data_IF_298750511181
#
_entry.id   IF_298750511181
#
_cell.length_a   1.000
_cell.length_b   1.000
_cell.length_c   1.000
_cell.angle_alpha   90.00
_cell.angle_beta   90.00
_cell.angle_gamma   90.00
#
_symmetry.space_group_name_H-M   'P 1'
#
loop_
_entity.id
_entity.type
_entity.pdbx_description
1 polymer ?
#
# COMPACT_ATOMS: atom_id res chain seq x y z
N UNK A 1 -1.82 -16.87 -1.02
CA UNK A 1 -2.15 -15.99 -1.82
C UNK A 1 -1.03 -14.99 -1.67
N UNK A 2 -0.80 -14.32 -0.24
CA UNK A 2 0.09 -12.97 0.10
C UNK A 2 0.98 -13.06 -0.14
N UNK A 3 2.26 -14.47 -0.14
CA UNK A 3 3.17 -15.02 -0.40
C UNK A 3 3.37 -14.47 -1.97
N UNK A 4 2.35 -14.83 -2.55
CA UNK A 4 2.56 -14.91 -4.29
C UNK A 4 2.56 -13.67 -4.52
N UNK A 5 1.92 -12.35 -3.95
CA UNK A 5 1.31 -11.58 -4.10
C UNK A 5 3.35 -10.44 -3.94
N UNK A 6 3.10 -10.53 -2.91
CA UNK A 6 4.73 -9.81 -1.97
C UNK A 6 5.93 -10.30 -3.26
N UNK A 7 6.18 -11.71 -3.47
CA UNK A 7 7.24 -12.07 -4.71
C UNK A 7 6.82 -10.97 -6.02
N UNK A 8 5.70 -10.67 -6.27
CA UNK A 8 4.80 -10.14 -7.74
C UNK A 8 5.68 -8.70 -7.46
N UNK A 9 5.48 -8.14 -5.91
CA UNK A 9 5.63 -6.85 -5.56
C UNK A 9 7.25 -6.76 -5.61
N UNK A 10 8.26 -7.68 -4.96
CA UNK A 10 9.59 -7.64 -5.16
C UNK A 10 10.32 -7.50 -6.36
N UNK A 11 9.55 -7.74 -7.29
CA UNK A 11 10.17 -8.06 -8.73
C UNK A 11 10.31 -6.65 -9.59
N UNK A 12 9.35 -5.83 -8.88
CA UNK A 12 10.21 -4.63 -9.29
C UNK A 12 10.98 -3.57 -9.17
N UNK A 13 11.23 -4.36 -8.10
CA UNK A 13 12.26 -3.65 -7.05
C UNK A 13 13.45 -4.91 -7.64
N UNK A 14 13.93 -5.67 -8.09
CA UNK A 14 14.88 -6.50 -8.44
C UNK A 14 15.21 -6.25 -10.02
N UNK A 15 13.82 -6.25 -10.33
CA UNK A 15 14.19 -5.70 -12.28
C UNK A 15 14.06 -4.56 -12.22
N UNK A 16 14.35 -3.35 -11.35
CA UNK A 16 14.67 -2.06 -11.19
C UNK A 16 13.51 -1.48 -12.16
N UNK A 17 12.23 -1.54 -12.59
CA UNK A 17 11.13 -1.49 -13.63
C UNK A 17 10.05 -0.77 -13.00
N UNK A 18 9.21 0.00 -13.66
CA UNK A 18 8.27 0.35 -12.92
C UNK A 18 6.84 -0.06 -13.85
N UNK A 19 7.17 -0.98 -14.82
CA UNK A 19 6.12 -1.93 -15.49
C UNK A 19 6.71 -3.00 -16.02
N UNK A 20 5.99 -4.10 -15.45
CA UNK A 20 6.31 -5.48 -16.25
C UNK A 20 4.96 -5.89 -16.70
N UNK A 21 5.72 -6.91 -17.86
CA UNK A 21 4.35 -7.43 -18.43
C UNK A 21 4.29 -9.08 -17.99
N UNK A 22 3.13 -9.71 -17.97
CA UNK A 22 2.66 -11.07 -17.45
C UNK A 22 3.91 -11.65 -17.95
N UNK A 23 4.10 -12.30 -18.87
CA UNK A 23 5.13 -13.11 -19.40
C UNK A 23 6.18 -13.30 -18.09
N UNK A 24 6.80 -12.20 -18.18
CA UNK A 24 7.88 -12.03 -16.61
C UNK A 24 7.62 -12.49 -15.54
N UNK A 25 6.16 -12.03 -14.98
CA UNK A 25 6.02 -12.36 -13.98
C UNK A 25 5.63 -14.30 -13.92
N UNK A 26 5.30 -14.34 -14.85
CA UNK A 26 5.05 -15.82 -15.19
C UNK A 26 6.56 -16.57 -15.00
N UNK A 27 7.24 -16.01 -15.67
CA UNK A 27 9.13 -16.70 -15.85
C UNK A 27 9.76 -16.79 -14.21
N UNK A 28 9.39 -15.77 -13.32
CA UNK A 28 10.07 -15.70 -12.38
C UNK A 28 9.17 -15.88 -10.98
N UNK A 29 8.26 -15.88 -11.38
CA UNK A 29 7.30 -16.32 -10.11
C UNK A 29 6.62 -17.79 -10.01
N UNK A 30 6.27 -18.12 -11.36
CA UNK A 30 5.63 -19.36 -11.80
C UNK A 30 6.26 -20.24 -12.08
N UNK A 31 6.67 -21.82 -10.90
CA UNK A 31 7.40 -22.86 -11.01
C UNK A 31 6.57 -24.13 -12.10
N UNK A 32 5.56 -24.22 -12.34
CA UNK A 32 5.22 -24.84 -13.34
C UNK A 32 4.12 -24.09 -14.59
N UNK A 33 4.04 -24.13 -15.59
CA UNK A 33 4.05 -23.39 -16.59
C UNK A 33 2.06 -23.22 -16.52
N UNK A 34 1.63 -24.31 -16.39
CA UNK A 34 0.10 -24.49 -16.83
C UNK A 34 -0.83 -24.09 -14.92
N UNK A 35 -0.33 -24.41 -14.05
CA UNK A 35 -1.05 -24.25 -13.36
C UNK A 35 -0.34 -22.69 -12.32
N UNK A 36 1.15 -22.83 -12.66
CA UNK A 36 1.38 -20.86 -12.13
C UNK A 36 0.46 -20.24 -12.90
N UNK A 37 0.06 -20.06 -14.00
CA UNK A 37 -0.25 -18.93 -15.09
C UNK A 37 -1.88 -18.90 -14.05
N UNK A 38 -2.79 -19.53 -13.88
CA UNK A 38 -3.79 -19.38 -13.22
C UNK A 38 -3.96 -18.54 -12.06
N UNK A 39 -2.82 -19.13 -10.90
CA UNK A 39 -2.70 -18.72 -9.73
C UNK A 39 -1.86 -17.30 -10.00
N UNK A 40 -1.26 -16.82 -11.01
CA UNK A 40 -0.39 -15.31 -10.65
C UNK A 40 -1.33 -14.76 -11.61
N UNK A 41 -2.30 -14.89 -12.39
CA UNK A 41 -3.10 -14.16 -13.14
C UNK A 41 -4.38 -13.59 -11.94
N UNK A 42 -4.84 -14.86 -11.27
CA UNK A 42 -5.62 -14.47 -9.91
C UNK A 42 -5.38 -13.81 -9.33
N UNK A 43 -3.84 -14.05 -8.82
CA UNK A 43 -3.30 -12.73 -7.60
C UNK A 43 -3.42 -11.68 -8.14
N UNK A 44 -3.05 -11.68 -9.71
CA UNK A 44 -2.63 -9.92 -10.07
C UNK A 44 -4.14 -9.22 -9.90
N UNK A 45 -4.71 -9.80 -10.54
CA UNK A 45 -6.43 -9.72 -10.11
C UNK A 45 -6.55 -9.16 -9.12
N UNK A 46 -6.29 -9.73 -8.14
CA UNK A 46 -6.67 -9.48 -6.67
C UNK A 46 -5.66 -7.71 -5.95
N UNK A 47 -4.69 -8.16 -6.50
CA UNK A 47 -3.82 -7.17 -6.48
C UNK A 47 -4.32 -5.92 -7.03
N UNK A 48 -4.93 -5.87 -8.36
CA UNK A 48 -5.34 -4.35 -8.37
C UNK A 48 -6.37 -4.04 -8.16
N UNK A 49 -7.54 -4.99 -8.19
CA UNK A 49 -8.68 -4.71 -6.84
C UNK A 49 -8.19 -3.93 -5.60
N UNK A 50 -6.78 -4.06 -4.91
CA UNK A 50 -6.40 -3.80 -3.68
C UNK A 50 -5.88 -2.79 -4.15
N UNK A 51 -5.69 -2.10 -5.26
CA UNK A 51 -4.99 -0.81 -5.68
C UNK A 51 -3.30 -1.24 -5.30
N UNK A 52 -2.84 -2.38 -5.36
CA UNK A 52 -1.65 -2.53 -5.23
C UNK A 52 -0.86 -2.43 -6.64
N UNK A 53 -1.32 -3.04 -7.83
CA UNK A 53 -1.06 -2.80 -9.33
C UNK A 53 -2.41 -2.10 -9.75
N UNK A 54 -2.01 -1.48 -10.80
CA UNK A 54 -2.63 -1.01 -11.97
C UNK A 54 -2.13 -1.60 -13.20
N UNK A 55 -2.99 -1.76 -14.22
CA UNK A 55 -3.00 -2.13 -15.48
C UNK A 55 -2.42 -0.91 -16.17
N UNK A 56 -1.38 -1.34 -17.03
CA UNK A 56 -0.53 -0.40 -17.96
C UNK A 56 -1.14 -0.10 -19.35
N UNK A 57 -1.29 1.35 -19.89
CA UNK A 57 -1.98 1.38 -21.51
C UNK A 57 -1.32 0.49 -22.24
N UNK A 58 -0.10 -0.40 -21.87
CA UNK A 58 0.33 -1.58 -22.96
C UNK A 58 -0.50 -2.62 -22.31
N UNK A 59 -1.18 -3.54 -23.61
CA UNK A 59 -1.71 -4.63 -22.83
C UNK A 59 -0.81 -5.33 -22.10
N UNK A 60 -1.25 -6.32 -21.03
CA UNK A 60 -0.12 -7.49 -20.10
C UNK A 60 0.56 -6.81 -19.80
N UNK A 61 0.78 -5.32 -19.28
CA UNK A 61 1.86 -4.66 -18.51
C UNK A 61 1.46 -4.43 -17.36
N UNK A 62 1.49 -4.16 -16.21
CA UNK A 62 0.82 -4.12 -15.05
C UNK A 62 1.99 -3.11 -14.58
N UNK A 63 1.43 -2.10 -13.57
CA UNK A 63 2.09 -0.85 -13.08
C UNK A 63 2.33 -1.17 -11.62
N UNK A 64 3.72 -1.15 -10.69
CA UNK A 64 3.09 -1.22 -9.31
C UNK A 64 3.21 0.21 -8.72
N UNK A 65 1.70 0.44 -8.28
CA UNK A 65 1.27 1.63 -7.08
C UNK A 65 2.32 1.97 -6.27
N UNK A 66 2.27 3.12 -5.86
CA UNK A 66 2.38 3.86 -4.73
C UNK A 66 1.96 2.60 -3.05
N UNK A 67 0.88 2.17 -3.31
CA UNK A 67 0.44 1.40 -1.93
C UNK A 67 1.11 -0.13 -2.22
N UNK A 68 1.06 -0.60 -3.79
CA UNK A 68 2.29 -1.63 -3.76
C UNK A 68 3.72 -1.32 -3.32
N UNK A 69 4.31 -0.37 -3.39
CA UNK A 69 5.75 0.10 -2.98
C UNK A 69 5.48 -0.15 -1.35
N UNK A 70 4.53 0.77 -0.69
CA UNK A 70 4.61 0.72 0.77
C UNK A 70 4.31 -0.72 1.42
N UNK A 71 3.36 -1.51 0.64
CA UNK A 71 3.60 -2.80 1.07
C UNK A 71 4.71 -3.56 1.33
N UNK A 72 5.52 -3.55 -0.09
CA UNK A 72 6.70 -4.04 -0.18
C UNK A 72 7.77 -3.50 1.16
N UNK A 73 8.10 -2.32 0.68
CA UNK A 73 8.91 -1.74 2.24
C UNK A 73 8.83 -1.57 3.02
N UNK A 74 7.39 -1.40 3.59
CA UNK A 74 7.40 -1.97 5.41
C UNK A 74 6.13 -1.99 5.50
N UNK A 75 5.34 -3.36 5.74
CA UNK A 75 3.77 -3.50 6.17
C UNK A 75 3.75 -2.84 7.57
N UNK A 76 3.93 -2.25 7.98
CA UNK A 76 3.80 -1.10 9.35
C UNK A 76 4.31 -0.04 8.90
N UNK A 77 4.24 0.55 7.42
CA UNK A 77 4.30 1.93 7.26
C UNK A 77 3.10 2.75 7.50
N UNK A 78 3.12 3.69 8.22
CA UNK A 78 2.00 4.22 8.51
C UNK A 78 1.66 5.55 7.64
N UNK A 79 1.17 5.71 6.67
CA UNK A 79 0.60 6.75 6.08
C UNK A 79 -0.74 7.92 6.43
N UNK A 80 0.17 8.87 7.02
CA UNK A 80 -1.03 10.22 6.97
C UNK A 80 -0.97 11.11 6.11
N UNK A 81 -2.03 10.81 5.43
CA UNK A 81 -2.45 11.96 3.82
C UNK A 81 -3.11 13.08 5.23
N UNK A 82 -3.06 14.18 5.00
CA UNK A 82 -3.29 15.67 5.99
C UNK A 82 -2.75 16.60 5.01
N UNK A 83 -3.55 17.89 5.52
CA UNK A 83 -3.48 18.95 5.30
C UNK A 83 -3.21 20.13 6.57
N UNK A 84 -2.30 21.67 6.05
CA UNK A 84 -1.98 21.68 7.07
C UNK A 84 -3.23 22.88 7.53
N UNK A 85 -3.09 22.93 8.92
CA UNK A 85 -4.20 23.84 9.30
C UNK A 85 -4.88 22.82 10.07
N UNK A 86 -5.24 21.34 9.56
CA UNK A 86 -6.40 20.75 9.85
C UNK A 86 -5.96 19.89 11.47
N UNK A 87 -6.88 20.90 11.91
CA UNK A 87 -6.85 20.17 13.79
C UNK A 87 -7.21 18.26 13.90
N UNK A 88 -8.27 18.02 13.41
CA UNK A 88 -8.17 16.18 13.44
C UNK A 88 -7.18 15.74 12.84
N UNK A 89 -6.11 16.27 11.72
CA UNK A 89 -4.81 15.58 11.25
C UNK A 89 -3.44 16.05 12.38
N UNK A 90 -3.87 16.91 13.25
CA UNK A 90 -2.47 16.92 14.60
C UNK A 90 -3.17 16.22 15.61
N UNK A 91 -4.52 15.84 15.77
CA UNK A 91 -4.50 14.86 16.46
C UNK A 91 -4.26 13.67 16.61
N UNK A 92 -4.90 13.28 14.80
CA UNK A 92 -4.61 11.48 14.61
C UNK A 92 -3.05 11.01 14.05
N UNK A 93 -2.04 12.28 13.90
CA UNK A 93 -0.16 12.15 14.60
C UNK A 93 -0.30 12.12 16.00
N UNK A 94 -0.88 13.03 17.00
CA UNK A 94 -0.54 12.64 18.25
C UNK A 94 -0.90 11.21 18.50
N UNK A 95 -1.82 10.79 18.28
CA UNK A 95 -2.41 9.16 18.71
C UNK A 95 -1.00 7.97 17.87
N UNK A 96 -1.15 8.89 16.91
CA UNK A 96 -0.04 7.61 15.94
C UNK A 96 1.41 7.44 16.40
N UNK A 97 1.95 8.82 17.01
CA UNK A 97 3.57 8.84 17.26
C UNK A 97 3.77 7.83 18.39
N UNK A 98 3.10 7.55 19.29
CA UNK A 98 2.78 6.25 20.64
C UNK A 98 3.24 5.10 19.95
N UNK A 99 2.31 5.07 19.16
CA UNK A 99 1.83 3.29 17.96
C UNK A 99 2.92 3.18 17.33
N UNK A 100 3.94 4.27 17.21
CA UNK A 100 4.99 4.30 16.29
C UNK A 100 6.01 3.56 16.80
N UNK A 101 6.40 3.88 18.21
CA UNK A 101 7.73 3.93 18.97
C UNK A 101 7.34 2.62 19.73
N UNK A 102 5.86 2.15 19.75
CA UNK A 102 5.79 0.92 20.62
C UNK A 102 5.74 -0.18 19.72
N UNK A 103 5.82 -0.26 18.43
CA UNK A 103 5.51 -1.37 17.61
C UNK A 103 6.65 -1.23 16.33
N UNK A 104 7.52 -0.43 16.44
CA UNK A 104 8.64 -0.09 15.43
C UNK A 104 8.41 0.13 14.31
N UNK A 105 6.89 0.69 14.21
CA UNK A 105 6.47 1.25 13.08
C UNK A 105 7.38 2.50 12.19
N UNK A 106 7.16 3.15 11.24
CA UNK A 106 7.05 4.45 10.66
C UNK A 106 6.09 5.15 10.38
N UNK A 107 6.26 6.43 10.66
CA UNK A 107 5.17 7.30 10.10
C UNK A 107 5.44 8.34 9.08
N UNK A 108 5.00 8.31 7.75
CA UNK A 108 5.01 9.37 6.63
C UNK A 108 3.93 10.42 6.61
N UNK A 109 4.12 11.65 6.26
CA UNK A 109 3.70 12.45 6.43
C UNK A 109 2.95 12.73 4.76
N UNK A 110 1.77 12.68 4.50
CA UNK A 110 1.79 13.56 3.13
C UNK A 110 0.73 14.66 3.16
N UNK A 111 1.36 15.92 2.62
CA UNK A 111 0.26 16.65 2.54
C UNK A 111 -0.60 16.61 1.09
N UNK A 112 -1.68 16.64 1.24
CA UNK A 112 -2.26 16.52 -0.23
C UNK A 112 -2.58 17.63 -0.58
N UNK A 113 -2.19 18.66 -0.64
CA UNK A 113 -1.81 20.01 -1.18
C UNK A 113 -0.94 20.29 -2.26
N UNK A 114 0.29 19.89 -1.83
CA UNK A 114 1.38 19.29 -2.25
C UNK A 114 1.22 18.34 -4.39
N UNK A 115 0.17 17.66 -3.86
CA UNK A 115 -0.02 17.12 -5.28
C UNK A 115 -2.01 16.72 -5.61
N UNK A 116 -2.20 17.60 -6.85
CA UNK A 116 -3.21 17.64 -7.60
C UNK A 116 -3.99 15.95 -7.62
N UNK A 117 -3.53 15.11 -7.78
CA UNK A 117 -4.92 13.93 -7.86
C UNK A 117 -4.83 13.54 -6.02
N UNK A 118 -3.88 13.71 -5.03
CA UNK A 118 -4.40 13.49 -3.09
C UNK A 118 -4.83 14.31 -3.14
N UNK A 119 -4.78 16.31 -3.50
CA UNK A 119 -6.00 16.72 -3.63
C UNK A 119 -7.74 16.76 -3.11
N UNK A 120 -7.99 15.83 -5.23
CA UNK A 120 -8.79 16.10 -5.32
C UNK A 120 -9.43 15.01 -4.68
N UNK A 121 -9.02 13.80 -4.74
CA UNK A 121 -9.22 12.57 -3.99
C UNK A 121 -9.68 12.74 -2.36
N UNK A 122 -8.82 13.42 -1.64
CA UNK A 122 -8.69 13.54 0.05
C UNK A 122 -8.85 14.59 0.30
N UNK A 123 -9.49 16.02 -0.44
CA UNK A 123 -10.10 17.18 0.06
C UNK A 123 -10.95 17.31 1.18
N UNK A 124 -12.28 16.27 1.11
CA UNK A 124 -13.03 16.04 1.96
C UNK A 124 -12.85 15.10 3.44
N UNK A 125 -11.85 14.25 3.12
CA UNK A 125 -11.85 12.80 3.77
C UNK A 125 -10.13 13.18 5.02
N UNK A 126 -9.31 14.00 4.63
CA UNK A 126 -8.51 14.17 5.65
C UNK A 126 -8.95 14.04 7.33
N UNK A 127 -8.03 13.71 8.24
CA UNK A 127 -7.15 12.90 7.69
C UNK A 127 -7.09 11.61 7.53
N UNK A 128 -6.59 10.89 6.41
CA UNK A 128 -7.16 9.52 6.02
C UNK A 128 -5.36 8.61 5.99
N UNK A 129 -5.62 7.79 7.14
CA UNK A 129 -4.34 7.12 7.41
C UNK A 129 -4.41 5.44 6.88
N UNK A 130 -3.50 5.19 6.15
CA UNK A 130 -3.43 3.85 5.93
C UNK A 130 -2.52 3.21 6.20
N UNK A 131 -2.75 1.48 6.42
CA UNK A 131 -1.25 0.37 7.23
C UNK A 131 -0.92 -0.19 6.11
N UNK A 132 0.26 0.20 5.77
CA UNK A 132 1.17 -0.66 4.61
C UNK A 132 -0.03 -0.08 3.37
N UNK A 133 -0.74 -1.03 2.33
CA UNK A 133 -1.42 -0.71 1.31
C UNK A 133 -2.96 -0.23 1.86
N UNK A 134 -3.67 -0.53 2.90
CA UNK A 134 -5.03 -0.63 3.71
C UNK A 134 -5.26 1.06 4.24
N UNK A 135 -6.39 1.34 3.79
CA UNK A 135 -7.02 2.63 4.34
C UNK A 135 -7.75 1.67 6.00
N UNK A 136 -6.68 2.56 7.17
CA UNK A 136 -7.48 2.37 8.24
C UNK A 136 -8.39 2.95 9.13
N UNK A 137 -8.39 4.50 8.91
CA UNK A 137 -8.89 5.62 9.03
C UNK A 137 -9.00 6.29 8.00
N UNK A 138 -10.61 7.62 8.09
CA UNK A 138 -10.68 8.87 7.29
C UNK A 138 -11.75 9.24 7.95
N UNK A 139 -11.61 10.79 8.10
CA UNK A 139 -12.03 12.11 8.86
C UNK A 139 -11.39 11.74 10.43
N UNK A 140 -11.46 10.25 11.07
CA UNK A 140 -11.23 10.63 12.68
C UNK A 140 -10.36 8.95 13.24
N UNK A 141 -9.20 9.11 13.18
CA UNK A 141 -8.64 7.67 13.91
C UNK A 141 -9.04 7.24 15.04
N UNK A 142 -9.23 5.89 15.71
CA UNK A 142 -9.18 5.28 16.52
C UNK A 142 -8.16 4.65 16.67
N UNK A 143 -7.30 5.17 17.63
CA UNK A 143 -6.18 4.53 18.10
C UNK A 143 -5.95 3.06 18.72
N UNK A 144 -7.09 2.85 19.35
CA UNK A 144 -7.35 1.24 19.84
C UNK A 144 -7.64 0.05 18.72
N UNK A 145 -8.46 0.65 17.55
CA UNK A 145 -8.50 -0.12 16.03
C UNK A 145 -6.96 -0.21 15.29
N UNK A 146 -6.40 0.45 15.13
CA UNK A 146 -5.20 1.34 15.11
C UNK A 146 -3.85 0.10 15.72
N UNK A 147 -3.81 -0.05 16.70
CA UNK A 147 -3.46 -0.62 17.89
C UNK A 147 -3.34 -2.06 17.22
N UNK A 148 -4.98 -2.19 17.53
CA UNK A 148 -4.99 -3.73 16.76
C UNK A 148 -4.46 -4.30 15.80
N UNK A 149 -4.76 -3.98 14.41
CA UNK A 149 -4.14 -3.95 13.66
C UNK A 149 -2.36 -4.29 13.59
N UNK A 150 -1.75 -3.19 14.20
CA UNK A 150 0.11 -3.16 14.41
C UNK A 150 -0.23 -4.47 14.97
N UNK A 151 -0.50 -4.72 16.57
CA UNK A 151 -0.71 -5.99 17.06
C UNK A 151 -0.63 -7.41 16.18
N UNK A 152 -1.51 -7.39 14.69
CA UNK A 152 -1.55 -8.70 13.90
C UNK A 152 -0.52 -8.69 13.30
N UNK A 153 0.33 -7.50 12.63
CA UNK A 153 1.24 -8.28 12.26
C UNK A 153 2.82 -7.95 12.52
N UNK A 154 2.43 -7.99 14.09
CA UNK A 154 3.69 -8.17 15.39
C UNK A 154 4.04 -9.26 15.35
N UNK A 155 4.73 -10.16 14.24
CA UNK A 155 4.83 -12.03 14.71
C UNK A 155 6.43 -12.03 14.00
#
# INVERSE_FOLDING_TARGET
>A
MEAMARRILELFDQLERDSIDLHTFLEFVGGNPSAAREAVLDTISEMVKQGLLRESARSDFYERTEDGRLEVVSPRAITLYMREGCHLCEEAKAAILPLVSEFGATLREVDIDDEPVLHDRYTNDVPVIFLGSKMVAQHRLDPAQLRRRLQLLKK
#
